data_IF_062845788107
#
_entry.id   IF_062845788107
#
_cell.length_a   1.000
_cell.length_b   1.000
_cell.length_c   1.000
_cell.angle_alpha   90.00
_cell.angle_beta   90.00
_cell.angle_gamma   90.00
#
_symmetry.space_group_name_H-M   'P 1'
#
loop_
_entity.id
_entity.type
_entity.pdbx_description
1 polymer ?
#
# COMPACT_ATOMS: atom_id res chain seq x y z
N UNK A 1 7.20 18.03 -16.42
CA UNK A 1 7.65 18.46 -14.54
C UNK A 1 6.19 18.70 -13.91
N UNK A 2 5.88 18.13 -13.00
CA UNK A 2 4.39 18.31 -12.37
C UNK A 2 4.83 19.48 -10.65
N UNK A 3 4.73 20.73 -10.61
CA UNK A 3 4.84 21.16 -9.56
C UNK A 3 4.18 20.83 -8.56
N UNK A 4 3.60 20.62 -6.99
CA UNK A 4 2.62 20.21 -6.02
C UNK A 4 2.69 21.63 -5.09
N UNK A 5 2.12 22.58 -5.23
CA UNK A 5 1.60 23.53 -3.67
C UNK A 5 0.67 22.78 -2.80
N UNK A 6 1.14 23.12 -1.63
CA UNK A 6 0.22 22.71 -0.41
C UNK A 6 -0.01 23.76 0.39
N UNK A 7 -1.27 24.69 0.72
CA UNK A 7 -1.02 25.61 1.27
C UNK A 7 -2.20 25.32 2.36
N UNK A 8 -1.95 26.41 3.36
CA UNK A 8 -2.43 26.30 4.84
C UNK A 8 -2.32 24.88 5.77
N UNK A 9 -0.88 24.58 5.31
CA UNK A 9 -0.05 23.52 6.20
C UNK A 9 -0.18 24.23 8.08
N UNK A 10 -0.62 23.57 9.15
CA UNK A 10 -0.22 23.98 10.42
C UNK A 10 0.82 24.06 10.79
N UNK A 11 1.41 25.19 11.63
CA UNK A 11 2.80 25.67 11.80
C UNK A 11 3.26 24.28 12.53
N UNK A 12 2.39 23.61 13.26
CA UNK A 12 2.89 22.48 14.26
C UNK A 12 3.41 21.58 13.30
N UNK A 13 2.55 21.01 12.25
CA UNK A 13 2.80 20.30 11.02
C UNK A 13 4.38 20.22 10.44
N UNK A 14 4.18 21.92 9.90
CA UNK A 14 5.44 22.17 9.41
C UNK A 14 6.43 21.89 9.87
N UNK A 15 6.44 22.48 10.85
CA UNK A 15 7.90 22.15 12.07
C UNK A 15 8.39 20.55 12.49
N UNK A 16 7.10 19.86 12.42
CA UNK A 16 7.81 18.69 12.38
C UNK A 16 8.47 18.02 11.06
N UNK A 17 8.08 18.32 10.09
CA UNK A 17 8.62 18.05 9.05
C UNK A 17 9.84 18.37 8.64
N UNK A 18 9.98 19.66 8.89
CA UNK A 18 11.22 20.21 8.75
C UNK A 18 12.44 19.43 9.52
N UNK A 19 11.73 19.30 10.83
CA UNK A 19 13.33 18.72 12.11
C UNK A 19 13.35 17.43 11.86
N UNK A 20 12.09 16.57 10.68
CA UNK A 20 12.38 15.59 10.47
C UNK A 20 13.50 15.26 8.86
N UNK A 21 12.99 16.18 8.20
CA UNK A 21 13.96 16.26 6.92
C UNK A 21 15.32 17.00 7.12
N UNK A 22 16.00 17.77 8.58
CA UNK A 22 17.31 17.83 8.69
C UNK A 22 17.61 16.87 9.33
N UNK A 23 16.86 16.16 10.03
CA UNK A 23 17.46 15.12 10.68
C UNK A 23 17.62 13.61 9.40
N UNK A 24 17.69 13.95 8.43
CA UNK A 24 17.36 12.86 7.25
C UNK A 24 18.49 13.38 6.58
N UNK A 25 19.17 14.22 6.73
CA UNK A 25 19.74 15.09 5.50
C UNK A 25 19.35 15.40 4.12
N UNK A 26 18.14 16.05 4.21
CA UNK A 26 17.63 16.48 3.18
C UNK A 26 16.64 18.10 3.46
N UNK A 27 16.39 18.49 2.46
CA UNK A 27 15.63 20.00 2.26
C UNK A 27 14.05 19.22 2.82
N UNK A 28 13.30 20.08 3.07
CA UNK A 28 12.08 19.70 3.45
C UNK A 28 11.31 19.68 2.01
N UNK A 29 11.75 19.65 0.72
CA UNK A 29 10.56 19.54 -0.54
C UNK A 29 11.61 18.25 -0.77
N UNK A 30 12.51 17.69 -1.08
CA UNK A 30 13.22 16.50 -0.97
C UNK A 30 12.37 15.30 -0.25
N UNK A 31 11.81 15.80 1.08
CA UNK A 31 11.87 14.71 1.99
C UNK A 31 10.43 14.36 1.99
N UNK A 32 9.44 15.40 1.49
CA UNK A 32 8.12 15.48 1.37
C UNK A 32 7.78 14.85 0.40
N UNK A 33 8.21 15.05 -0.88
CA UNK A 33 8.69 14.22 -2.18
C UNK A 33 8.83 12.90 -1.65
N UNK A 34 9.75 12.61 -1.06
CA UNK A 34 10.31 11.36 -1.03
C UNK A 34 8.92 10.73 -0.43
N UNK A 35 8.32 10.85 0.97
CA UNK A 35 7.04 10.58 1.25
C UNK A 35 5.81 10.72 0.62
N UNK A 36 5.28 11.55 -0.21
CA UNK A 36 4.43 11.52 -1.27
C UNK A 36 4.63 10.61 -2.41
N UNK A 37 5.95 10.26 -2.42
CA UNK A 37 6.44 8.70 -3.71
C UNK A 37 5.80 7.74 -2.82
N UNK A 38 6.69 7.30 -1.45
CA UNK A 38 6.16 6.25 -0.83
C UNK A 38 4.76 6.13 -0.80
N UNK A 39 4.22 6.78 -0.49
CA UNK A 39 2.85 7.10 0.14
C UNK A 39 1.79 6.72 -1.63
N UNK A 40 2.23 6.93 -2.91
CA UNK A 40 2.07 6.65 -3.92
C UNK A 40 2.09 5.02 -4.34
N UNK A 41 2.86 4.57 -3.81
CA UNK A 41 3.35 3.14 -3.77
C UNK A 41 3.00 2.41 -2.98
N UNK A 42 2.42 2.95 -1.35
CA UNK A 42 1.36 2.21 -0.92
C UNK A 42 -0.01 2.34 -1.68
N UNK A 43 -1.16 0.88 -2.55
CA UNK A 43 -2.21 1.08 -2.39
C UNK A 43 -2.89 1.05 -1.05
N UNK A 44 -4.25 1.86 -1.19
CA UNK A 44 -4.99 2.36 -0.48
C UNK A 44 -5.70 1.42 0.67
N UNK A 45 -6.08 0.99 1.58
CA UNK A 45 -6.84 -0.27 2.34
C UNK A 45 -8.32 -0.24 1.13
N UNK A 46 -8.86 0.99 0.54
CA UNK A 46 -9.80 0.87 0.00
C UNK A 46 -9.77 0.41 -1.22
N UNK A 47 -8.47 0.74 -2.16
CA UNK A 47 -8.15 -0.09 -3.52
C UNK A 47 -7.63 -0.87 -3.40
N UNK A 48 -7.03 -1.43 -2.16
CA UNK A 48 -6.90 -3.03 -1.96
C UNK A 48 -8.18 -4.08 -1.55
N UNK A 49 -9.46 -3.21 -0.93
CA UNK A 49 -10.63 -3.95 -0.78
C UNK A 49 -11.37 -4.11 -2.09
N UNK A 50 -11.23 -3.08 -3.22
CA UNK A 50 -11.85 -2.65 -4.82
C UNK A 50 -11.11 -3.91 -5.63
N UNK A 51 -9.61 -4.16 -5.26
CA UNK A 51 -9.13 -5.06 -6.27
C UNK A 51 -9.27 -6.55 -5.97
N UNK A 52 -9.45 -6.86 -4.71
CA UNK A 52 -10.07 -8.03 -3.86
C UNK A 52 -11.34 -8.91 -4.39
N UNK A 53 -12.62 -7.36 -4.37
CA UNK A 53 -13.85 -7.44 -4.53
C UNK A 53 -13.45 -8.09 -5.94
N UNK A 54 -13.28 -7.20 -6.86
CA UNK A 54 -12.99 -7.24 -8.91
C UNK A 54 -12.58 -9.00 -8.94
N UNK A 55 -11.58 -8.48 -8.06
CA UNK A 55 -10.79 -10.15 -8.07
C UNK A 55 -11.83 -11.36 -7.89
N UNK A 56 -12.08 -11.23 -6.69
CA UNK A 56 -13.45 -12.13 -7.01
C UNK A 56 -14.48 -12.65 -7.61
N UNK A 57 -15.27 -11.35 -7.96
CA UNK A 57 -16.10 -11.35 -8.89
C UNK A 57 -15.63 -11.47 -9.99
N UNK A 58 -14.55 -11.13 -10.61
CA UNK A 58 -13.56 -12.06 -11.89
C UNK A 58 -13.31 -13.45 -11.64
N UNK A 59 -12.70 -13.71 -10.58
CA UNK A 59 -12.44 -15.25 -10.57
C UNK A 59 -13.18 -15.98 -9.71
N UNK A 60 -14.47 -15.69 -9.07
CA UNK A 60 -15.42 -16.44 -8.60
C UNK A 60 -15.13 -17.05 -7.37
N UNK A 61 -15.57 -18.17 -6.76
CA UNK A 61 -15.58 -18.60 -5.47
C UNK A 61 -14.26 -19.43 -5.23
N UNK A 62 -13.27 -19.55 -6.10
CA UNK A 62 -11.98 -20.39 -6.02
C UNK A 62 -10.78 -19.20 -6.20
N UNK A 63 -11.33 -17.69 -6.24
CA UNK A 63 -10.15 -16.75 -6.56
C UNK A 63 -8.92 -16.49 -4.98
N UNK A 64 -9.01 -17.37 -4.14
CA UNK A 64 -7.68 -17.35 -3.56
C UNK A 64 -6.80 -18.63 -2.95
N UNK A 65 -7.73 -19.98 -3.83
CA UNK A 65 -7.22 -21.07 -3.60
C UNK A 65 -6.67 -21.70 -5.03
N UNK A 66 -5.12 -22.08 -4.88
CA UNK A 66 -4.81 -22.72 -6.58
C UNK A 66 -5.34 -23.77 -6.50
N UNK A 67 -6.23 -24.17 -5.08
CA UNK A 67 -6.65 -26.05 -5.71
C UNK A 67 -7.73 -25.63 -4.75
N UNK A 68 -8.43 -27.01 -4.03
CA UNK A 68 -9.02 -27.26 -3.10
C UNK A 68 -8.35 -27.99 -2.13
N UNK A 69 -8.62 -26.67 -1.00
CA UNK A 69 -7.97 -27.34 0.48
C UNK A 69 -8.52 -28.77 0.69
N UNK A 70 -9.73 -29.49 0.11
CA UNK A 70 -9.55 -31.02 0.60
C UNK A 70 -9.20 -31.85 -0.42
N UNK A 71 -8.67 -31.00 -1.37
CA UNK A 71 -7.77 -32.06 -2.30
C UNK A 71 -6.04 -32.47 -1.68
N UNK A 72 -5.90 -31.09 -1.35
CA UNK A 72 -4.76 -31.37 -0.49
C UNK A 72 -4.57 -32.19 0.62
N UNK A 73 -5.46 -32.51 1.16
CA UNK A 73 -6.12 -33.02 2.62
C UNK A 73 -6.01 -34.61 1.81
N UNK A 74 -6.93 -34.73 0.86
CA UNK A 74 -6.93 -36.26 0.26
C UNK A 74 -5.48 -36.73 -0.27
N UNK A 75 -4.65 -35.83 -0.79
CA UNK A 75 -3.71 -35.96 -1.06
C UNK A 75 -2.79 -36.70 -0.31
N UNK A 76 -2.79 -35.75 0.78
CA UNK A 76 -1.66 -36.18 2.27
C UNK A 76 -1.96 -37.28 2.62
N UNK A 77 -3.42 -37.88 2.85
CA UNK A 77 -4.02 -39.03 3.17
C UNK A 77 -3.62 -40.25 2.71
N UNK A 78 -4.10 -40.22 1.61
CA UNK A 78 -3.76 -41.52 0.06
C UNK A 78 -1.94 -41.55 0.30
N UNK A 79 -1.28 -40.87 0.52
CA UNK A 79 0.15 -41.37 0.39
C UNK A 79 1.00 -41.87 1.84
N UNK A 80 0.03 -42.05 2.13
CA UNK A 80 0.57 -42.59 3.69
C UNK A 80 -0.39 -44.09 3.88
#
# INVERSE_FOLDING_TARGET
>A
MATIQIRNVPEAIHRVYQVRAAAAGMSLQEYLLAELVRNAGLRSPAELIDEVETRMRVEGSEGFAVGSSADLVRADRDSR
#
